data_IF_381040643322
#
_entry.id   IF_381040643322
#
_cell.length_a   1.000
_cell.length_b   1.000
_cell.length_c   1.000
_cell.angle_alpha   90.00
_cell.angle_beta   90.00
_cell.angle_gamma   90.00
#
_symmetry.space_group_name_H-M   'P 1'
#
loop_
_entity.id
_entity.type
_entity.pdbx_description
1 polymer ?
#
# COMPACT_ATOMS: atom_id res chain seq x y z
N UNK A 1 35.35 -6.89 11.38
CA UNK A 1 34.12 -6.34 12.20
C UNK A 1 33.24 -5.77 11.06
N UNK A 2 32.01 -6.21 11.09
CA UNK A 2 31.02 -5.43 10.38
C UNK A 2 30.56 -4.07 11.02
N UNK A 3 30.59 -3.10 9.79
CA UNK A 3 30.98 -1.75 9.98
C UNK A 3 29.23 -1.12 10.99
N UNK A 4 28.75 -0.75 12.22
CA UNK A 4 28.14 -0.02 12.82
C UNK A 4 27.69 0.93 12.57
N UNK A 5 26.66 1.38 12.14
CA UNK A 5 26.14 2.89 11.91
C UNK A 5 24.97 3.18 12.94
N UNK A 6 25.31 4.22 14.13
CA UNK A 6 24.43 4.54 14.73
C UNK A 6 23.41 6.13 14.74
N UNK A 7 22.20 5.94 14.75
CA UNK A 7 21.15 7.17 15.01
C UNK A 7 20.52 7.37 15.98
N UNK A 8 20.43 8.63 16.71
CA UNK A 8 18.87 8.83 17.46
C UNK A 8 17.81 8.35 16.92
N UNK A 9 17.75 8.37 16.17
CA UNK A 9 16.06 7.96 15.17
C UNK A 9 16.43 6.62 14.52
N UNK A 10 16.20 5.68 14.23
CA UNK A 10 16.71 4.78 12.90
C UNK A 10 15.49 4.29 12.15
N UNK A 11 15.20 4.75 10.80
CA UNK A 11 13.97 4.72 10.24
C UNK A 11 13.89 3.45 9.47
N UNK A 12 13.08 2.47 9.15
CA UNK A 12 13.01 1.57 8.12
C UNK A 12 11.94 1.82 7.28
N UNK A 13 12.39 1.92 5.84
CA UNK A 13 11.37 1.91 4.70
C UNK A 13 11.30 3.79 4.59
N UNK A 14 10.70 3.71 3.08
CA UNK A 14 10.89 5.02 2.52
C UNK A 14 9.66 5.33 1.34
N UNK A 15 8.66 4.96 1.96
CA UNK A 15 7.38 5.45 1.64
C UNK A 15 6.71 7.06 2.51
N UNK A 16 5.60 7.64 1.94
CA UNK A 16 5.57 8.53 2.35
C UNK A 16 5.82 8.54 4.03
N UNK A 17 5.46 7.61 4.29
CA UNK A 17 5.11 7.77 6.06
C UNK A 17 6.99 8.25 6.46
N UNK A 18 7.68 6.67 6.19
CA UNK A 18 9.55 6.77 6.47
C UNK A 18 10.03 8.52 6.00
N UNK A 19 9.64 9.32 4.84
CA UNK A 19 10.48 10.22 4.45
C UNK A 19 9.60 11.25 5.17
N UNK A 20 8.22 11.41 5.15
CA UNK A 20 7.52 12.37 6.84
C UNK A 20 8.13 12.62 7.80
N UNK A 21 8.72 11.16 8.66
CA UNK A 21 9.11 10.82 9.45
C UNK A 21 10.92 11.45 9.74
N UNK A 22 11.29 11.05 8.82
CA UNK A 22 12.48 11.61 8.66
C UNK A 22 12.84 12.88 8.63
N UNK A 23 12.12 13.71 7.79
CA UNK A 23 12.33 15.39 7.81
C UNK A 23 11.69 16.00 9.35
N UNK A 24 10.63 15.30 10.08
CA UNK A 24 10.14 16.24 11.22
C UNK A 24 11.59 15.68 11.92
N UNK A 25 12.33 14.68 12.22
CA UNK A 25 13.43 14.23 12.95
C UNK A 25 14.24 14.98 12.68
N UNK A 26 14.54 14.79 11.68
CA UNK A 26 15.80 15.77 11.10
C UNK A 26 15.68 17.51 11.56
N UNK A 27 14.39 18.00 11.22
CA UNK A 27 14.22 19.46 11.74
C UNK A 27 14.27 19.65 13.39
N UNK A 28 13.88 18.46 13.88
CA UNK A 28 14.12 18.24 15.57
C UNK A 28 15.96 18.46 15.96
N UNK A 29 16.24 18.05 14.99
CA UNK A 29 18.33 18.04 15.65
C UNK A 29 18.45 16.59 16.02
N UNK A 30 17.21 15.42 15.61
CA UNK A 30 17.64 13.71 15.81
C UNK A 30 18.63 12.92 14.82
N UNK A 31 19.35 13.72 14.06
CA UNK A 31 19.87 13.37 13.12
C UNK A 31 19.31 12.09 12.53
N UNK A 32 18.55 11.80 12.21
CA UNK A 32 17.70 10.43 11.43
C UNK A 32 18.39 9.90 10.80
N UNK A 33 18.66 8.58 10.64
CA UNK A 33 18.74 7.68 9.55
C UNK A 33 17.85 6.78 8.92
N UNK A 34 17.46 7.20 7.30
CA UNK A 34 16.91 6.39 7.31
C UNK A 34 17.00 4.96 6.44
N UNK A 35 16.65 3.94 6.35
CA UNK A 35 17.46 2.32 5.30
C UNK A 35 15.77 2.42 4.35
N UNK A 36 16.01 2.54 3.13
CA UNK A 36 15.39 2.92 1.98
C UNK A 36 14.59 1.19 1.62
N UNK A 37 15.08 0.42 1.84
CA UNK A 37 14.81 -0.99 1.55
C UNK A 37 14.62 -1.47 -0.23
N UNK A 38 13.64 -2.15 -0.44
CA UNK A 38 13.96 -2.88 -2.09
C UNK A 38 13.49 -1.67 -2.92
N UNK A 39 12.54 -1.53 -2.57
CA UNK A 39 11.04 -0.38 -3.12
C UNK A 39 11.63 1.00 -2.78
N UNK A 40 12.52 1.46 -3.38
CA UNK A 40 12.61 2.97 -2.83
C UNK A 40 11.71 3.93 -3.20
N UNK A 41 11.02 4.88 -2.06
CA UNK A 41 9.79 5.56 -2.06
C UNK A 41 8.76 5.12 -2.32
N UNK A 42 8.42 3.74 -2.33
CA UNK A 42 7.35 2.72 -1.88
C UNK A 42 6.18 2.72 -2.65
N UNK A 43 5.48 2.03 -2.62
CA UNK A 43 3.96 1.86 -3.14
C UNK A 43 3.76 3.06 -4.24
N UNK A 44 3.75 4.62 -4.21
CA UNK A 44 4.01 5.10 -5.23
C UNK A 44 4.92 5.38 -6.15
N UNK A 45 6.04 4.67 -6.23
CA UNK A 45 6.50 4.72 -7.37
C UNK A 45 6.38 3.80 -8.29
N UNK A 46 5.39 2.81 -8.04
CA UNK A 46 4.42 2.00 -8.95
C UNK A 46 2.86 2.22 -9.86
N UNK A 47 2.71 3.92 -8.98
CA UNK A 47 1.17 4.53 -9.60
C UNK A 47 1.85 5.38 -10.46
N UNK A 48 0.80 6.24 -11.38
CA UNK A 48 0.44 7.08 -12.24
C UNK A 48 0.14 8.51 -11.46
N UNK A 49 -0.82 8.80 -11.82
CA UNK A 49 -1.63 9.53 -11.56
C UNK A 49 -1.93 9.65 -9.88
N UNK A 50 -1.74 10.92 -9.27
CA UNK A 50 -1.84 11.47 -8.37
C UNK A 50 -2.68 12.47 -7.69
N UNK A 51 -4.15 13.03 -7.58
CA UNK A 51 -4.44 13.74 -7.71
C UNK A 51 -5.34 13.89 -6.12
N UNK A 52 -5.36 13.09 -5.46
CA UNK A 52 -5.01 13.12 -3.56
C UNK A 52 -4.46 13.14 -2.96
N UNK A 53 -3.05 14.15 -2.96
CA UNK A 53 -2.16 14.07 -1.97
C UNK A 53 -2.91 15.99 -2.17
N UNK A 54 -2.98 16.69 -0.66
CA UNK A 54 -3.02 17.77 -0.87
C UNK A 54 -1.61 18.74 -1.14
N UNK A 55 -2.29 19.81 -1.62
CA UNK A 55 -1.25 20.32 -1.77
C UNK A 55 -0.71 20.76 -3.17
N UNK A 56 -1.13 20.31 -4.24
CA UNK A 56 -0.98 20.11 -5.39
C UNK A 56 -2.39 20.42 -6.43
N UNK A 57 -2.48 21.47 -7.25
CA UNK A 57 -3.78 21.91 -7.85
C UNK A 57 -4.06 20.91 -9.16
N UNK A 58 -2.85 20.78 -9.38
CA UNK A 58 -2.81 19.84 -10.71
C UNK A 58 -2.72 18.65 -10.30
N UNK A 59 -2.83 17.51 -11.29
CA UNK A 59 -2.49 15.80 -11.22
C UNK A 59 -1.03 16.10 -11.26
N UNK A 60 -0.28 15.04 -10.37
CA UNK A 60 0.71 14.94 -10.36
C UNK A 60 1.47 13.59 -10.44
N UNK A 61 2.69 12.85 -10.83
CA UNK A 61 3.04 11.48 -10.80
C UNK A 61 3.56 11.36 -9.37
N UNK A 62 3.24 9.51 -8.87
CA UNK A 62 3.52 9.51 -7.79
C UNK A 62 5.22 9.44 -7.66
N UNK A 63 5.98 8.65 -8.86
CA UNK A 63 7.46 8.41 -8.81
C UNK A 63 8.30 10.45 -8.50
N UNK A 64 7.15 11.04 -9.35
CA UNK A 64 7.93 12.30 -9.02
C UNK A 64 7.71 13.19 -7.16
N UNK A 65 6.25 12.72 -6.97
CA UNK A 65 6.06 13.18 -5.44
C UNK A 65 7.01 12.60 -4.97
N UNK A 66 7.59 11.56 -4.57
CA UNK A 66 8.76 10.53 -4.11
C UNK A 66 9.98 11.38 -4.30
N UNK A 67 10.00 11.54 -5.07
CA UNK A 67 11.86 12.16 -5.62
C UNK A 67 11.65 13.68 -4.67
N UNK A 68 10.69 14.10 -4.96
CA UNK A 68 10.33 15.34 -4.19
C UNK A 68 10.37 15.23 -2.59
N UNK A 69 9.69 14.68 -1.90
CA UNK A 69 9.84 14.12 -0.63
C UNK A 69 11.23 13.79 0.08
N UNK A 70 11.98 12.30 -1.19
CA UNK A 70 13.31 12.23 -1.20
C UNK A 70 13.53 13.65 -0.69
N UNK A 71 14.16 14.46 -1.69
CA UNK A 71 14.91 15.52 -2.33
C UNK A 71 14.74 16.27 -0.53
N UNK A 72 13.57 16.59 -0.42
CA UNK A 72 13.27 17.25 0.38
C UNK A 72 13.46 16.72 2.34
N UNK A 73 14.09 15.48 2.47
CA UNK A 73 14.21 14.69 3.72
C UNK A 73 15.88 14.70 3.54
N UNK A 74 16.68 14.97 2.28
CA UNK A 74 18.00 14.83 2.20
C UNK A 74 18.06 16.45 2.56
N UNK A 75 17.36 18.11 1.79
CA UNK A 75 17.38 18.93 2.19
C UNK A 75 17.79 19.25 3.40
N UNK A 76 17.30 18.79 4.83
CA UNK A 76 17.07 18.55 6.30
C UNK A 76 17.71 18.25 6.59
N UNK A 77 18.55 17.24 6.27
CA UNK A 77 19.88 16.50 6.86
C UNK A 77 19.78 15.09 7.02
N UNK A 78 18.79 14.47 6.57
CA UNK A 78 18.44 13.09 6.59
C UNK A 78 19.47 12.28 6.17
N UNK A 79 20.12 11.16 6.82
CA UNK A 79 21.07 10.47 6.51
C UNK A 79 20.42 9.05 5.64
N UNK A 80 20.44 9.23 4.45
CA UNK A 80 19.77 8.15 3.62
C UNK A 80 20.43 7.06 3.27
N UNK A 81 20.11 6.20 3.74
CA UNK A 81 21.11 4.88 3.39
C UNK A 81 20.44 3.85 2.46
N UNK A 82 21.09 3.61 1.02
CA UNK A 82 20.99 2.33 0.00
C UNK A 82 21.19 0.83 1.10
N UNK A 83 20.18 0.44 1.51
CA UNK A 83 20.28 -0.89 1.82
C UNK A 83 18.65 -1.75 2.22
N UNK A 84 18.99 -3.02 2.73
CA UNK A 84 17.39 -3.21 2.91
C UNK A 84 17.55 -4.37 3.76
N UNK A 85 16.91 -3.97 5.23
CA UNK A 85 16.63 -4.67 6.63
C UNK A 85 16.60 -6.32 6.52
N UNK A 86 17.08 -6.83 6.86
CA UNK A 86 17.05 -8.21 6.83
C UNK A 86 17.19 -9.22 7.71
N UNK A 87 17.00 -8.23 9.22
CA UNK A 87 16.81 -8.85 10.80
C UNK A 87 16.75 -7.41 11.82
N UNK A 88 15.86 -7.66 12.31
CA UNK A 88 15.34 -6.26 13.86
C UNK A 88 16.00 -7.35 15.10
N UNK A 89 16.47 -6.17 16.02
CA UNK A 89 16.43 -7.08 17.64
C UNK A 89 15.86 -5.95 18.31
N UNK A 90 14.64 -5.93 18.90
CA UNK A 90 13.90 -4.71 19.68
C UNK A 90 14.00 -5.18 20.96
N UNK A 91 14.58 -6.23 21.73
CA UNK A 91 14.83 -6.75 22.85
C UNK A 91 15.28 -5.99 23.80
N UNK A 92 16.44 -4.95 23.23
CA UNK A 92 17.50 -4.01 24.16
C UNK A 92 17.35 -2.40 23.19
N UNK A 93 17.64 -1.41 23.89
CA UNK A 93 18.62 -0.47 23.25
C UNK A 93 19.66 -0.57 23.00
N UNK A 94 20.55 0.14 22.42
CA UNK A 94 19.86 0.79 21.24
C UNK A 94 19.72 -0.37 20.21
N UNK A 95 18.27 -0.27 19.86
CA UNK A 95 17.30 -1.44 18.92
C UNK A 95 18.64 -1.29 17.76
N UNK A 96 18.47 -2.89 17.15
CA UNK A 96 19.92 -3.39 16.19
C UNK A 96 18.82 -3.77 15.05
N UNK A 97 19.35 -3.25 13.65
CA UNK A 97 18.54 -3.88 12.71
C UNK A 97 20.68 -4.17 11.34
N UNK A 98 19.83 -5.24 10.83
CA UNK A 98 21.02 -5.93 10.03
C UNK A 98 20.48 -5.40 8.48
N UNK A 99 21.27 -5.01 7.70
CA UNK A 99 21.04 -4.61 6.24
C UNK A 99 21.77 -5.98 5.30
N UNK A 100 21.40 -6.23 4.50
CA UNK A 100 21.49 -7.44 3.44
C UNK A 100 22.73 -7.29 2.93
N UNK A 101 23.35 -5.84 2.91
CA UNK A 101 24.71 -5.50 2.96
C UNK A 101 25.86 -6.09 3.80
N UNK A 102 25.06 -6.73 5.09
CA UNK A 102 26.22 -7.17 6.18
C UNK A 102 25.98 -6.10 7.09
N UNK A 103 26.12 -4.57 6.77
CA UNK A 103 26.20 -3.98 7.83
C UNK A 103 25.19 -3.82 9.14
N UNK A 104 25.53 -3.39 10.28
CA UNK A 104 24.32 -2.66 11.23
C UNK A 104 24.18 -1.89 11.33
N UNK A 105 22.59 -1.24 11.89
CA UNK A 105 22.47 0.17 12.01
C UNK A 105 22.04 -0.68 13.70
N UNK A 106 21.87 1.17 13.84
CA UNK A 106 21.40 1.17 15.68
C UNK A 106 20.60 2.60 15.93
N UNK A 107 20.06 2.49 16.44
CA UNK A 107 18.84 3.69 16.76
C UNK A 107 18.40 3.54 18.15
N UNK A 108 18.27 4.67 18.81
CA UNK A 108 18.02 4.58 20.11
C UNK A 108 16.60 4.73 20.56
N UNK A 109 16.18 4.96 18.92
CA UNK A 109 14.58 5.14 18.93
C UNK A 109 14.52 4.46 17.54
N UNK A 110 13.34 3.53 17.23
CA UNK A 110 12.84 3.25 15.78
C UNK A 110 11.48 3.34 15.24
N UNK A 111 11.42 3.63 13.98
CA UNK A 111 10.13 4.25 13.17
C UNK A 111 10.25 2.79 12.11
N UNK A 112 8.98 2.25 11.97
CA UNK A 112 8.47 0.74 11.22
C UNK A 112 7.70 1.91 9.96
N UNK A 113 8.35 1.80 8.81
CA UNK A 113 7.26 2.38 7.96
C UNK A 113 7.88 1.52 6.67
N UNK A 114 7.70 0.44 6.85
CA UNK A 114 7.57 -0.55 6.11
C UNK A 114 6.43 -1.03 4.94
N UNK A 115 5.17 -0.10 4.97
CA UNK A 115 4.14 -0.23 4.30
C UNK A 115 3.33 -1.53 4.69
N UNK A 116 2.53 -1.81 3.40
CA UNK A 116 1.76 -2.70 2.61
C UNK A 116 1.99 -2.99 1.38
N UNK A 117 1.84 -4.16 0.90
CA UNK A 117 2.06 -4.47 -0.24
C UNK A 117 0.51 -5.19 -0.95
N UNK A 118 -0.01 -4.70 -2.18
CA UNK A 118 -1.37 -4.91 -2.64
C UNK A 118 -1.35 -6.29 -2.73
N UNK A 119 -1.88 -7.30 -2.34
CA UNK A 119 -2.16 -8.71 -3.29
C UNK A 119 -2.95 -8.46 -4.49
N UNK A 120 -1.53 -9.47 -5.46
CA UNK A 120 -1.86 -9.42 -6.92
C UNK A 120 -1.82 -11.16 -7.31
N UNK A 121 -2.63 -11.33 -8.54
CA UNK A 121 -2.82 -12.69 -8.52
C UNK A 121 -2.07 -13.45 -9.36
N UNK A 122 -1.24 -12.63 -9.64
CA UNK A 122 0.30 -12.88 -10.19
C UNK A 122 -0.02 -13.27 -11.89
N UNK A 123 -0.32 -12.84 -12.48
CA UNK A 123 -0.64 -13.02 -14.09
C UNK A 123 0.23 -11.74 -14.56
N UNK A 124 0.98 -12.47 -15.63
CA UNK A 124 1.95 -11.41 -16.29
C UNK A 124 1.39 -10.42 -17.03
N UNK A 125 -0.46 -10.05 -17.72
CA UNK A 125 -1.17 -9.21 -18.07
C UNK A 125 -1.05 -8.51 -17.16
N UNK A 126 -1.88 -9.00 -15.90
CA UNK A 126 -1.94 -8.12 -14.63
C UNK A 126 -0.45 -6.74 -14.24
N UNK A 127 0.78 -7.41 -14.65
CA UNK A 127 1.66 -6.85 -14.20
C UNK A 127 2.04 -5.34 -15.73
N UNK A 128 1.66 -6.13 -17.20
CA UNK A 128 1.33 -5.50 -18.01
C UNK A 128 0.35 -3.97 -18.43
N UNK A 129 -0.54 -4.11 -17.62
CA UNK A 129 -1.61 -3.08 -17.62
C UNK A 129 -1.86 -2.68 -15.90
N UNK A 130 -0.86 -2.90 -15.48
CA UNK A 130 -0.55 -2.06 -13.99
C UNK A 130 -0.15 -0.22 -14.01
N UNK A 131 -1.14 0.58 -13.44
CA UNK A 131 -1.11 1.54 -13.69
C UNK A 131 -1.82 2.36 -15.18
N UNK A 132 -2.20 1.33 -16.45
CA UNK A 132 -2.99 1.83 -17.86
C UNK A 132 -4.26 0.77 -17.72
N UNK A 133 -4.51 0.80 -16.60
CA UNK A 133 -6.23 0.17 -16.72
C UNK A 133 -6.59 -1.14 -15.27
N UNK A 134 -5.23 -1.57 -14.88
CA UNK A 134 -4.81 -2.59 -13.60
C UNK A 134 -4.51 -2.03 -12.49
N UNK A 135 -5.27 -1.69 -11.64
CA UNK A 135 -5.48 -1.05 -10.18
C UNK A 135 -5.77 -2.12 -8.91
N UNK A 136 -5.19 -1.74 -7.70
CA UNK A 136 -5.51 -2.48 -6.31
C UNK A 136 -6.20 -1.34 -5.44
N UNK A 137 -6.73 -0.13 -5.80
CA UNK A 137 -7.03 1.18 -4.87
C UNK A 137 -8.37 1.87 -5.69
N UNK A 138 -9.40 1.40 -5.73
CA UNK A 138 -10.48 2.27 -5.95
C UNK A 138 -10.50 3.58 -5.26
N UNK A 139 -9.74 4.00 -4.37
CA UNK A 139 -9.84 5.59 -4.17
C UNK A 139 -8.82 6.01 -4.33
N UNK A 140 -8.27 5.63 -4.92
CA UNK A 140 -6.75 6.48 -5.73
C UNK A 140 -7.27 6.88 -6.96
N UNK A 141 -7.59 5.58 -8.24
CA UNK A 141 -7.87 5.78 -9.64
C UNK A 141 -9.14 5.43 -9.79
N UNK A 142 -10.08 5.25 -8.80
CA UNK A 142 -11.68 5.70 -9.30
C UNK A 142 -12.17 6.39 -10.32
N UNK A 143 -11.51 7.73 -9.89
CA UNK A 143 -11.91 8.80 -10.45
C UNK A 143 -12.03 8.48 -11.85
N UNK A 144 -10.66 8.33 -12.42
CA UNK A 144 -10.31 7.90 -14.17
C UNK A 144 -11.32 6.85 -15.03
N UNK A 145 -12.47 6.69 -14.10
CA UNK A 145 -12.75 5.49 -14.94
C UNK A 145 -14.75 6.34 -14.70
N UNK A 146 -14.83 7.14 -14.75
CA UNK A 146 -15.69 8.44 -15.13
C UNK A 146 -16.39 7.79 -16.09
N UNK A 147 -17.86 7.02 -16.01
CA UNK A 147 -18.66 6.72 -16.96
C UNK A 147 -18.01 5.77 -18.23
N UNK A 148 -17.39 4.88 -17.57
CA UNK A 148 -16.56 3.46 -17.97
C UNK A 148 -17.24 2.27 -17.16
N UNK A 149 -17.20 1.24 -17.95
CA UNK A 149 -17.25 0.35 -17.07
C UNK A 149 -15.78 -0.57 -16.55
N UNK A 150 -15.95 -1.29 -15.17
CA UNK A 150 -14.90 -1.40 -14.43
C UNK A 150 -15.32 -2.69 -14.00
N UNK A 151 -13.83 -3.99 -13.64
CA UNK A 151 -14.26 -4.87 -13.35
C UNK A 151 -13.68 -4.86 -12.10
N UNK A 152 -14.10 -5.43 -10.51
CA UNK A 152 -13.74 -5.82 -9.14
C UNK A 152 -13.40 -7.18 -8.74
N UNK A 153 -12.13 -7.50 -8.65
CA UNK A 153 -11.78 -8.99 -8.60
C UNK A 153 -11.55 -9.31 -7.27
N UNK A 154 -12.94 -9.80 -6.49
CA UNK A 154 -12.48 -10.05 -4.79
C UNK A 154 -13.68 -10.64 -4.43
N UNK A 155 -14.03 -10.89 -3.14
CA UNK A 155 -14.84 -11.29 -2.23
C UNK A 155 -15.47 -10.75 -0.80
N UNK A 156 -14.17 -10.01 0.00
CA UNK A 156 -13.78 -10.14 1.25
C UNK A 156 -14.42 -8.36 1.45
N UNK A 157 -14.51 -7.80 2.63
CA UNK A 157 -14.93 -6.75 2.57
C UNK A 157 -14.38 -5.71 1.74
N UNK A 158 -12.67 -5.67 1.57
CA UNK A 158 -12.55 -4.34 0.69
C UNK A 158 -12.71 -4.75 -0.54
N UNK A 159 -13.23 -6.02 -1.43
CA UNK A 159 -14.01 -6.03 -2.50
C UNK A 159 -15.10 -5.19 -2.80
N UNK A 160 -16.37 -5.49 -2.09
CA UNK A 160 -17.17 -4.81 -1.71
C UNK A 160 -17.32 -3.19 -1.87
N UNK A 161 -16.70 -2.73 -0.51
CA UNK A 161 -16.16 -1.09 -0.44
C UNK A 161 -16.03 -1.17 -1.85
N UNK A 162 -14.88 -1.31 -2.58
CA UNK A 162 -14.14 -0.61 -3.68
C UNK A 162 -15.10 -1.00 -4.99
N UNK A 163 -16.26 -1.87 -4.80
CA UNK A 163 -17.03 -2.08 -5.82
C UNK A 163 -18.26 -0.44 -5.96
N UNK A 164 -18.60 -0.66 -4.31
CA UNK A 164 -19.51 0.12 -4.12
C UNK A 164 -18.67 1.65 -4.12
N UNK A 165 -17.72 2.09 -3.65
CA UNK A 165 -16.88 3.64 -4.38
C UNK A 165 -16.74 3.46 -5.73
N UNK A 166 -16.74 2.82 -6.50
CA UNK A 166 -16.38 2.78 -7.83
C UNK A 166 -18.21 2.88 -8.44
N UNK A 167 -18.73 2.62 -7.98
CA UNK A 167 -20.41 3.44 -8.17
C UNK A 167 -20.32 4.90 -8.63
N UNK A 168 -19.92 5.76 -7.77
CA UNK A 168 -19.78 7.19 -7.93
C UNK A 168 -19.22 7.54 -8.88
N UNK A 169 -18.66 6.72 -9.33
CA UNK A 169 -17.57 7.22 -10.92
C UNK A 169 -17.95 6.20 -12.15
N UNK A 170 -17.80 4.93 -11.82
CA UNK A 170 -18.17 4.01 -13.43
C UNK A 170 -19.34 3.94 -13.81
N UNK A 171 -19.74 3.78 -15.06
CA UNK A 171 -21.45 3.65 -15.07
C UNK A 171 -21.78 2.36 -15.04
N UNK A 172 -20.78 1.14 -15.19
CA UNK A 172 -20.94 -0.19 -13.78
C UNK A 172 -19.67 -0.65 -13.35
N UNK A 173 -20.22 -1.64 -12.79
CA UNK A 173 -19.26 -2.10 -11.79
C UNK A 173 -19.28 -3.60 -12.10
N UNK A 174 -18.35 -4.67 -12.17
CA UNK A 174 -18.83 -6.03 -12.36
C UNK A 174 -18.01 -6.57 -11.28
N UNK A 175 -18.42 -6.75 -10.37
CA UNK A 175 -17.92 -7.88 -8.99
C UNK A 175 -17.50 -8.96 -9.54
N UNK A 176 -16.33 -9.87 -9.60
CA UNK A 176 -15.71 -11.02 -10.29
C UNK A 176 -15.50 -11.84 -8.93
N UNK A 177 -16.38 -12.94 -8.76
CA UNK A 177 -16.06 -13.63 -7.50
C UNK A 177 -16.30 -15.07 -8.15
N UNK A 178 -14.80 -15.90 -7.08
CA UNK A 178 -14.39 -17.53 -7.56
C UNK A 178 -15.82 -18.55 -7.20
N UNK A 179 -16.75 -17.97 -6.30
CA UNK A 179 -17.53 -18.97 -5.54
C UNK A 179 -19.05 -18.02 -5.55
N UNK A 180 -19.79 -18.69 -5.60
CA UNK A 180 -21.55 -18.31 -5.04
C UNK A 180 -21.88 -17.24 -4.65
N UNK A 181 -21.21 -17.17 -3.01
CA UNK A 181 -21.41 -16.48 -1.86
C UNK A 181 -19.67 -15.38 -1.52
N UNK A 182 -20.31 -14.75 -1.21
CA UNK A 182 -19.42 -13.24 -0.54
C UNK A 182 -18.93 -13.64 1.11
N UNK A 183 -17.48 -13.24 1.26
CA UNK A 183 -16.93 -13.31 2.90
C UNK A 183 -17.09 -12.15 3.07
N UNK A 184 -17.63 -11.02 2.53
CA UNK A 184 -18.09 -9.96 3.08
C UNK A 184 -18.67 -10.00 4.11
N UNK A 185 -19.05 -8.70 5.38
CA UNK A 185 -20.54 -8.44 6.30
C UNK A 185 -21.54 -7.87 5.13
N UNK A 186 -22.14 -8.90 5.64
CA UNK A 186 -24.07 -8.68 5.47
C UNK A 186 -24.34 -7.33 5.55
N UNK A 187 -23.81 -6.58 6.36
CA UNK A 187 -24.67 -5.04 6.20
C UNK A 187 -23.90 -4.83 4.63
N UNK A 188 -23.14 -4.85 4.22
CA UNK A 188 -22.04 -4.82 2.74
C UNK A 188 -22.72 -5.63 2.05
N UNK A 189 -23.12 -6.41 1.69
CA UNK A 189 -23.97 -7.11 1.04
C UNK A 189 -25.07 -7.13 0.50
N UNK A 190 -25.75 -6.59 1.69
CA UNK A 190 -26.91 -6.13 1.33
C UNK A 190 -26.67 -4.84 0.84
N UNK A 191 -26.01 -3.73 0.83
CA UNK A 191 -26.13 -2.34 0.19
C UNK A 191 -25.22 -2.88 -1.48
N UNK A 192 -24.23 -3.50 -1.36
CA UNK A 192 -23.86 -4.07 -3.04
C UNK A 192 -24.93 -4.26 -3.44
N UNK A 193 -25.92 -5.75 -3.15
CA UNK A 193 -26.71 -6.10 -3.79
C UNK A 193 -28.17 -4.92 -4.03
N UNK A 194 -28.41 -3.87 -3.68
CA UNK A 194 -29.49 -2.87 -4.03
C UNK A 194 -28.80 -2.22 -4.59
N UNK A 195 -27.35 -1.88 -5.35
CA UNK A 195 -26.93 -1.03 -6.10
C UNK A 195 -26.93 -1.23 -7.73
N UNK A 196 -27.95 -0.90 -8.34
CA UNK A 196 -27.85 -1.00 -9.44
C UNK A 196 -27.24 -0.98 -10.90
N UNK A 197 -25.67 0.02 -10.27
CA UNK A 197 -24.49 0.00 -11.03
C UNK A 197 -24.01 -1.30 -10.94
N UNK A 198 -24.20 -2.20 -10.06
CA UNK A 198 -23.14 -3.46 -9.46
C UNK A 198 -23.93 -4.48 -10.32
N UNK A 199 -23.44 -5.37 -10.98
CA UNK A 199 -23.58 -6.96 -11.62
C UNK A 199 -22.14 -7.84 -11.16
N UNK A 200 -23.11 -8.64 -10.35
CA UNK A 200 -22.44 -9.65 -9.79
C UNK A 200 -21.87 -11.06 -10.85
N UNK A 201 -20.74 -11.48 -10.99
CA UNK A 201 -20.20 -12.42 -12.19
C UNK A 201 -19.57 -13.55 -10.99
N UNK A 202 -20.22 -14.22 -11.05
CA UNK A 202 -20.06 -15.39 -9.66
C UNK A 202 -19.38 -16.53 -10.37
N UNK A 203 -18.81 -17.33 -9.71
CA UNK A 203 -18.26 -18.50 -10.02
C UNK A 203 -16.99 -18.53 -11.02
N UNK A 204 -16.64 -17.22 -11.17
CA UNK A 204 -15.54 -16.81 -11.89
C UNK A 204 -13.81 -16.30 -11.46
N UNK A 205 -13.04 -16.74 -11.93
CA UNK A 205 -11.52 -15.81 -11.68
C UNK A 205 -11.29 -15.33 -13.08
N UNK A 206 -10.18 -13.71 -12.51
CA UNK A 206 -9.77 -13.30 -13.90
C UNK A 206 -8.71 -14.82 -14.03
N UNK A 207 -8.80 -14.67 -15.72
CA UNK A 207 -7.73 -15.31 -16.55
C UNK A 207 -6.94 -14.77 -17.15
N UNK A 208 -6.94 -13.54 -17.30
CA UNK A 208 -6.48 -12.76 -18.26
C UNK A 208 -6.70 -11.07 -18.48
N UNK A 209 -5.62 -10.43 -18.40
CA UNK A 209 -6.63 -8.80 -18.90
C UNK A 209 -5.83 -8.46 -19.97
N UNK A 210 -6.60 -8.07 -21.02
CA UNK A 210 -6.56 -7.87 -22.24
C UNK A 210 -6.44 -6.22 -22.95
N UNK A 211 -5.87 -5.37 -23.70
CA UNK A 211 -5.93 -4.51 -24.12
C UNK A 211 -4.94 -3.69 -25.29
N UNK A 212 -4.71 -2.55 -25.22
CA UNK A 212 -4.40 -1.67 -26.63
C UNK A 212 -2.61 -2.16 -25.82
N UNK A 213 -1.65 -1.48 -26.92
CA UNK A 213 -0.51 -1.43 -26.51
C UNK A 213 -0.11 0.42 -26.73
N UNK A 214 -0.74 0.36 -27.68
CA UNK A 214 -0.10 1.66 -28.04
C UNK A 214 -1.40 2.81 -28.24
N UNK A 215 -2.26 3.86 -27.32
CA UNK A 215 -1.36 3.90 -25.90
C UNK A 215 -1.58 2.52 -25.07
N UNK A 216 -1.50 2.18 -24.14
CA UNK A 216 -1.49 1.21 -23.26
C UNK A 216 -2.72 1.48 -22.46
N UNK A 217 -3.88 0.33 -22.64
CA UNK A 217 -5.05 0.70 -21.94
C UNK A 217 -6.03 -0.52 -21.36
N UNK A 218 -6.33 -0.78 -20.86
CA UNK A 218 -7.43 -2.39 -21.00
C UNK A 218 -8.62 -1.87 -21.26
N UNK A 219 -8.96 -3.39 -22.42
CA UNK A 219 -10.40 -3.25 -23.12
C UNK A 219 -11.17 -4.37 -22.50
N UNK A 220 -10.52 -5.45 -22.13
CA UNK A 220 -11.18 -6.68 -21.77
C UNK A 220 -10.47 -7.45 -20.41
N UNK A 221 -11.61 -7.73 -19.31
CA UNK A 221 -11.65 -8.98 -18.68
C UNK A 221 -11.69 -10.18 -19.14
N UNK A 222 -10.46 -11.49 -18.99
CA UNK A 222 -10.98 -12.59 -19.82
C UNK A 222 -11.06 -13.25 -18.25
N UNK A 223 -12.58 -13.99 -18.48
CA UNK A 223 -12.82 -14.71 -16.88
C UNK A 223 -12.74 -16.14 -17.29
N UNK A 224 -12.51 -17.10 -16.06
CA UNK A 224 -12.51 -18.79 -16.66
C UNK A 224 -13.89 -18.59 -15.51
N UNK A 225 -14.47 -19.73 -15.56
CA UNK A 225 -15.28 -20.71 -14.88
C UNK A 225 -14.97 -21.17 -13.79
N UNK A 226 -14.93 -21.36 -12.57
CA UNK A 226 -14.27 -21.79 -11.82
C UNK A 226 -14.40 -23.42 -12.02
N UNK A 227 -15.73 -23.85 -12.16
CA UNK A 227 -15.80 -25.13 -12.08
C UNK A 227 -15.88 -25.78 -13.50
N UNK A 228 -16.54 -25.13 -14.65
CA UNK A 228 -16.50 -25.59 -15.79
C UNK A 228 -15.33 -25.47 -16.96
N UNK A 229 -14.37 -24.50 -16.57
CA UNK A 229 -13.45 -23.94 -17.22
C UNK A 229 -13.72 -22.91 -18.59
N UNK A 230 -14.94 -22.69 -18.59
CA UNK A 230 -15.88 -21.82 -19.99
C UNK A 230 -14.73 -20.52 -19.36
N UNK A 231 -14.83 -19.70 -20.80
CA UNK A 231 -13.94 -18.76 -20.88
C UNK A 231 -14.97 -17.60 -21.24
N UNK A 232 -14.73 -16.78 -20.49
CA UNK A 232 -15.84 -15.78 -20.82
C UNK A 232 -14.78 -14.27 -21.26
N UNK A 233 -15.49 -13.28 -21.89
CA UNK A 233 -14.64 -12.56 -22.47
C UNK A 233 -15.66 -11.05 -21.38
N UNK A 234 -15.17 -10.29 -20.70
CA UNK A 234 -15.96 -9.14 -20.36
C UNK A 234 -15.24 -7.81 -20.65
N UNK A 235 -15.96 -7.16 -21.80
CA UNK A 235 -15.71 -5.83 -22.15
C UNK A 235 -15.34 -4.52 -20.89
N UNK A 236 -14.22 -4.15 -20.67
CA UNK A 236 -14.49 -3.54 -19.53
C UNK A 236 -13.48 -2.28 -19.32
N UNK A 237 -13.07 -1.18 -19.24
CA UNK A 237 -12.31 0.01 -19.21
C UNK A 237 -10.89 -0.52 -18.13
N UNK A 238 -11.26 -0.82 -16.56
CA UNK A 238 -10.32 -1.13 -15.79
C UNK A 238 -10.32 -2.52 -15.05
N UNK A 239 -9.99 -2.55 -14.78
CA UNK A 239 -9.69 -4.18 -13.75
C UNK A 239 -9.10 -3.78 -12.16
N UNK A 240 -9.75 -3.81 -11.32
CA UNK A 240 -9.50 -3.24 -9.84
C UNK A 240 -9.25 -4.22 -9.05
N UNK A 241 -7.96 -5.21 -8.55
CA UNK A 241 -7.67 -6.50 -8.21
C UNK A 241 -7.75 -6.39 -6.32
N UNK A 242 -8.87 -6.54 -5.76
CA UNK A 242 -9.63 -5.99 -4.69
C UNK A 242 -9.36 -7.41 -3.57
N UNK A 243 -8.06 -8.14 -3.82
CA UNK A 243 -8.13 -9.57 -2.91
C UNK A 243 -7.47 -9.39 -1.21
N UNK A 244 -7.20 -7.80 -1.14
CA UNK A 244 -6.35 -7.70 0.20
C UNK A 244 -4.90 -7.10 -0.17
N UNK A 245 -4.14 -6.72 1.13
CA UNK A 245 -2.93 -6.25 1.10
C UNK A 245 -2.16 -7.33 2.50
N UNK A 246 -1.18 -7.14 2.16
CA UNK A 246 0.16 -7.81 2.95
C UNK A 246 0.73 -6.54 4.12
N UNK A 247 0.32 -6.24 5.53
CA UNK A 247 1.86 -5.41 5.97
C UNK A 247 2.91 -6.26 5.74
N UNK A 248 3.68 -5.36 5.68
CA UNK A 248 5.64 -5.93 5.81
C UNK A 248 5.80 -5.88 7.07
N UNK A 249 5.64 -6.48 7.75
CA UNK A 249 6.08 -6.84 9.07
C UNK A 249 6.54 -8.06 9.50
N UNK A 250 6.77 -9.21 8.51
CA UNK A 250 7.73 -10.05 8.94
C UNK A 250 9.03 -10.07 9.56
N UNK A 251 9.73 -8.75 9.07
CA UNK A 251 11.14 -8.52 10.58
C UNK A 251 10.76 -8.65 11.97
N UNK A 252 9.50 -8.34 12.13
CA UNK A 252 8.88 -7.88 13.73
C UNK A 252 8.11 -9.09 14.25
N UNK A 253 7.56 -9.92 13.45
CA UNK A 253 7.10 -11.10 13.90
C UNK A 253 7.85 -11.85 15.26
N UNK A 254 6.88 -11.88 16.19
CA UNK A 254 6.98 -12.49 17.65
C UNK A 254 7.80 -11.35 18.58
N UNK A 255 7.81 -9.82 18.27
CA UNK A 255 8.70 -9.13 18.85
C UNK A 255 7.78 -7.92 19.33
N UNK A 256 6.77 -7.64 18.39
CA UNK A 256 5.63 -6.25 18.55
C UNK A 256 4.83 -6.86 18.47
N UNK A 257 3.45 -6.71 19.42
CA UNK A 257 2.00 -7.06 19.29
C UNK A 257 1.31 -6.73 17.86
N UNK A 258 0.94 -7.78 17.25
CA UNK A 258 -0.12 -7.90 16.00
C UNK A 258 -1.88 -8.08 15.86
N UNK A 259 -2.11 -7.65 14.72
CA UNK A 259 -3.55 -8.23 14.26
C UNK A 259 -3.70 -9.50 13.73
N UNK A 260 -4.50 -10.18 13.87
CA UNK A 260 -5.04 -11.58 13.41
C UNK A 260 -4.29 -11.39 11.85
N UNK A 261 -4.51 -10.41 11.12
CA UNK A 261 -3.58 -9.79 9.75
C UNK A 261 -2.47 -9.40 9.28
N UNK A 262 -1.50 -9.41 10.59
CA UNK A 262 -0.70 -9.19 10.96
C UNK A 262 -0.08 -7.80 10.67
N UNK A 263 -0.87 -7.13 10.64
CA UNK A 263 -0.94 -5.45 11.26
C UNK A 263 -0.38 -5.26 12.41
N UNK A 264 0.48 -4.10 12.29
CA UNK A 264 1.33 -3.69 13.96
C UNK A 264 0.16 -2.94 14.35
N UNK A 265 0.03 -3.30 16.44
CA UNK A 265 -0.80 -2.66 16.97
C UNK A 265 -0.30 -1.36 17.06
N UNK A 266 -0.80 -0.50 16.94
CA UNK A 266 -0.58 1.08 18.06
C UNK A 266 -1.15 1.30 19.45
N UNK A 267 -0.76 2.02 20.14
CA UNK A 267 -1.55 2.45 21.27
C UNK A 267 -2.89 3.22 20.29
N UNK A 268 -4.28 3.44 20.63
CA UNK A 268 -5.40 4.22 19.85
C UNK A 268 -4.86 5.68 19.76
N UNK A 269 -4.78 5.93 18.29
CA UNK A 269 -4.83 7.64 18.41
C UNK A 269 -3.21 8.58 18.36
N UNK A 270 -2.15 7.65 18.34
CA UNK A 270 -0.71 7.54 18.58
C UNK A 270 -0.36 6.56 17.30
N UNK A 271 1.20 6.17 17.48
CA UNK A 271 1.71 5.58 16.71
C UNK A 271 3.25 4.53 17.15
N UNK A 272 2.58 4.90 19.16
CA UNK A 272 3.21 3.87 20.13
C UNK A 272 2.67 2.30 19.58
N UNK A 273 4.18 1.52 19.98
CA UNK A 273 4.16 -0.11 19.51
C UNK A 273 3.75 -0.49 21.21
N UNK A 274 3.64 -1.99 21.15
CA UNK A 274 4.17 -2.61 22.31
C UNK A 274 5.85 -2.81 22.82
N UNK A 275 6.57 -1.89 22.14
CA UNK A 275 7.95 -2.16 22.47
C UNK A 275 7.93 -0.58 22.90
N UNK A 276 8.36 -0.11 24.09
CA UNK A 276 8.50 1.25 24.63
C UNK A 276 9.50 1.79 23.72
N UNK A 277 9.94 3.11 22.51
CA UNK A 277 10.84 3.46 21.71
C UNK A 277 10.39 3.18 20.25
N UNK A 278 9.72 2.47 20.36
CA UNK A 278 9.06 1.67 18.35
C UNK A 278 8.36 2.50 18.24
N UNK A 279 8.16 2.83 17.71
CA UNK A 279 7.03 3.40 16.51
C UNK A 279 6.27 2.73 15.29
N UNK A 280 5.05 2.91 14.83
CA UNK A 280 5.04 2.05 13.62
C UNK A 280 4.20 3.24 12.73
N UNK A 281 4.07 3.26 11.71
CA UNK A 281 3.64 4.45 10.63
C UNK A 281 3.20 3.95 9.26
N UNK A 282 2.03 4.48 8.81
CA UNK A 282 1.85 4.46 7.35
C UNK A 282 1.39 3.05 7.58
N UNK A 283 1.08 2.22 5.80
CA UNK A 283 0.31 0.95 5.75
C UNK A 283 1.00 0.00 6.32
N UNK A 284 1.73 0.14 7.22
CA UNK A 284 2.44 -1.10 7.89
C UNK A 284 1.66 -1.44 9.55
N UNK A 285 0.83 -0.31 10.06
CA UNK A 285 -0.59 0.04 10.74
C UNK A 285 -1.68 0.28 10.60
N UNK A 286 -1.81 0.87 9.67
CA UNK A 286 -3.06 1.45 8.80
C UNK A 286 -3.91 0.38 7.88
N UNK A 287 -4.58 0.17 8.91
CA UNK A 287 -5.41 -1.05 7.96
C UNK A 287 -6.75 -1.05 7.67
N UNK A 288 -6.95 0.24 7.41
CA UNK A 288 -8.30 0.98 7.17
C UNK A 288 -7.83 1.74 5.77
N UNK A 289 -7.45 3.01 5.80
CA UNK A 289 -7.17 4.31 5.00
C UNK A 289 -6.09 4.10 4.15
N UNK A 290 -4.93 3.44 4.20
CA UNK A 290 -4.23 3.22 3.02
C UNK A 290 -3.59 4.39 1.79
N UNK A 291 -3.77 5.50 2.52
CA UNK A 291 -3.52 6.72 2.19
C UNK A 291 -2.36 6.95 2.02
N UNK A 292 -1.50 8.32 0.85
CA UNK A 292 -0.46 8.77 0.94
C UNK A 292 -0.35 9.86 2.20
N UNK A 293 -1.66 10.47 2.02
CA UNK A 293 -1.31 11.75 3.21
C UNK A 293 -1.92 10.87 4.34
N UNK A 294 -2.41 10.04 4.92
CA UNK A 294 -2.51 9.04 6.45
C UNK A 294 -1.43 8.84 6.75
N UNK A 295 -0.60 8.33 5.81
CA UNK A 295 0.89 7.96 5.70
C UNK A 295 1.78 8.60 6.41
N UNK A 296 2.27 10.31 5.48
CA UNK A 296 2.30 11.16 6.08
C UNK A 296 2.31 11.62 7.05
N UNK A 297 1.15 11.68 7.53
CA UNK A 297 0.60 12.12 8.68
C UNK A 297 0.96 11.17 10.09
N UNK A 298 0.93 10.25 9.75
CA UNK A 298 1.21 8.41 11.29
C UNK A 298 2.92 8.95 11.11
N UNK A 299 3.48 9.16 10.45
CA UNK A 299 4.66 9.75 9.77
C UNK A 299 5.42 11.14 10.97
N UNK A 300 4.58 11.88 10.84
CA UNK A 300 4.43 13.32 11.13
C UNK A 300 4.63 12.67 12.67
N UNK A 301 3.24 11.91 13.30
CA UNK A 301 3.13 11.22 14.63
C UNK A 301 4.57 10.83 15.23
N UNK A 302 5.02 9.30 14.13
CA UNK A 302 5.87 9.06 14.75
C UNK A 302 7.42 9.65 15.45
N UNK A 303 7.79 10.76 14.48
CA UNK A 303 8.87 11.35 14.44
C UNK A 303 8.44 12.46 15.96
N UNK A 304 7.19 12.63 16.26
CA UNK A 304 7.06 13.49 17.49
C UNK A 304 6.81 13.00 18.52
N UNK A 305 6.65 11.61 18.57
CA UNK A 305 6.77 10.59 20.06
C UNK A 305 8.45 10.16 20.00
N UNK A 306 9.26 9.87 18.86
CA UNK A 306 10.23 9.59 18.93
C UNK A 306 11.57 10.34 19.51
#
# INVERSE_FOLDING_TARGET
MSEVRHSKVLIIGSGAAGYTAAIYAARANLEPMLVRGIQPGGQLTITTDVENYPGFAEVIQGPWLMEQMYAQALHVGTKMIEDTIISVDLSKRPFVAVGDSGKTYTGDTLVIATGASARWLGLESEQAFMGFGVSACATCDGFFYRGKDVAVIGGGNTAVEEALYLTNFASKVYLVHRRDELRAEKIMQERLFKNEKIEMVWDHTLDEVLGDQNPPGVTTARLKHSQTGEIKDLAVDGVFIAIGHDPNTTLFAGQLDMFKDNYIKTVPGTTQTSVAGVFAAGDVQDRIYRQAVTAAGTGCMAALEA
#
